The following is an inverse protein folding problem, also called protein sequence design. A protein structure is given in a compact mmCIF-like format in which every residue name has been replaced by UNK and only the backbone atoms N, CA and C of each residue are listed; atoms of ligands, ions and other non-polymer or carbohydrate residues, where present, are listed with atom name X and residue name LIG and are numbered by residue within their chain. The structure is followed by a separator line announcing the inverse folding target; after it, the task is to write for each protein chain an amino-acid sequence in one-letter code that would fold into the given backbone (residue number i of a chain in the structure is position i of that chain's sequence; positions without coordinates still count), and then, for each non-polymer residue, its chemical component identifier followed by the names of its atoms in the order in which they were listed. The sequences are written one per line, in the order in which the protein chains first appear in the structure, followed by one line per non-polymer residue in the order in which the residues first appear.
data_IF_113101438876
#
_entry.id   IF_113101438876
#
_cell.length_a   1.000
_cell.length_b   1.000
_cell.length_c   1.000
_cell.angle_alpha   90.00
_cell.angle_beta   90.00
_cell.angle_gamma   90.00
#
_symmetry.space_group_name_H-M   'P 1'
#
loop_
_entity.id
_entity.type
_entity.pdbx_description
1 polymer ?
#
# COMPACT_ATOMS: atom_id res chain seq x y z
N UNK A 1 56.84 0.28 -13.83
CA UNK A 1 56.17 1.30 -13.52
C UNK A 1 54.84 0.63 -14.47
N UNK A 2 54.00 0.24 -13.50
CA UNK A 2 52.28 -0.10 -14.15
C UNK A 2 51.61 1.11 -14.17
N UNK A 3 50.58 1.67 -15.06
CA UNK A 3 49.69 2.58 -15.10
C UNK A 3 48.91 1.91 -14.27
N UNK A 4 48.12 2.35 -13.12
CA UNK A 4 46.78 2.29 -12.39
C UNK A 4 45.84 2.52 -13.08
N UNK A 5 45.10 1.85 -13.91
CA UNK A 5 44.03 2.15 -14.35
C UNK A 5 43.25 2.78 -13.81
N UNK A 6 42.29 3.90 -13.68
CA UNK A 6 41.51 4.30 -12.97
C UNK A 6 40.08 3.99 -13.62
N UNK A 7 39.60 2.94 -13.42
CA UNK A 7 37.61 2.37 -13.81
C UNK A 7 37.04 4.17 -13.21
N UNK A 8 37.09 4.92 -14.24
CA UNK A 8 35.92 5.73 -14.16
C UNK A 8 34.43 5.28 -13.93
N UNK A 9 33.96 5.64 -12.48
CA UNK A 9 32.55 5.12 -12.02
C UNK A 9 31.98 6.11 -13.19
N UNK A 10 31.09 6.15 -14.43
CA UNK A 10 29.91 6.44 -15.25
C UNK A 10 29.19 6.44 -14.31
N UNK A 11 28.71 8.23 -14.10
CA UNK A 11 27.68 8.16 -13.09
C UNK A 11 26.73 7.66 -14.61
N UNK A 12 24.98 6.38 -14.27
CA UNK A 12 24.63 6.62 -15.56
C UNK A 12 23.58 7.63 -14.71
N UNK A 13 23.46 8.35 -15.96
CA UNK A 13 22.45 9.04 -16.11
C UNK A 13 20.68 8.90 -15.68
N UNK A 14 20.31 9.21 -14.94
CA UNK A 14 18.54 8.32 -14.41
C UNK A 14 17.95 7.99 -15.65
N UNK A 15 17.31 7.19 -15.81
CA UNK A 15 16.15 7.27 -16.99
C UNK A 15 15.17 8.66 -16.52
N UNK A 16 14.45 8.99 -17.93
CA UNK A 16 13.23 10.25 -18.06
C UNK A 16 12.34 9.76 -17.18
N UNK A 17 11.89 8.77 -17.36
CA UNK A 17 10.76 7.95 -16.54
C UNK A 17 11.10 7.79 -14.65
N UNK A 18 12.46 7.54 -14.36
CA UNK A 18 12.67 7.59 -13.46
C UNK A 18 12.58 9.18 -12.62
N UNK A 19 12.68 10.07 -13.36
CA UNK A 19 13.02 11.78 -12.91
C UNK A 19 11.77 12.35 -12.32
N UNK A 20 10.66 11.58 -13.98
CA UNK A 20 9.35 11.63 -13.67
C UNK A 20 8.69 11.42 -12.67
N UNK A 21 9.27 9.97 -11.72
CA UNK A 21 8.67 9.27 -10.54
C UNK A 21 9.06 10.59 -9.38
N UNK A 22 10.81 10.93 -9.39
CA UNK A 22 10.96 11.89 -8.32
C UNK A 22 10.48 12.97 -8.63
N UNK A 23 10.19 13.67 -9.42
CA UNK A 23 9.55 15.03 -9.97
C UNK A 23 8.11 15.27 -9.34
N UNK A 24 7.38 13.55 -9.14
CA UNK A 24 6.00 13.55 -9.00
C UNK A 24 5.91 13.24 -7.75
N UNK A 25 6.87 12.60 -7.37
CA UNK A 25 7.02 12.53 -5.39
C UNK A 25 7.69 13.80 -4.86
N UNK A 26 8.15 14.49 -5.35
CA UNK A 26 8.51 16.27 -4.62
C UNK A 26 7.36 16.81 -5.04
N UNK A 27 6.53 16.90 -6.25
CA UNK A 27 5.34 17.61 -6.44
C UNK A 27 4.41 17.63 -5.22
N UNK A 28 4.41 15.90 -4.38
CA UNK A 28 3.28 15.59 -3.94
C UNK A 28 3.62 15.71 -2.21
N UNK A 29 5.46 15.81 -2.40
CA UNK A 29 6.00 16.16 -0.56
C UNK A 29 5.60 17.88 -1.03
N UNK A 30 5.51 18.83 -1.96
CA UNK A 30 5.52 20.08 -1.95
C UNK A 30 3.87 20.43 -1.32
N UNK A 31 3.59 20.05 -1.85
CA UNK A 31 1.94 19.61 -1.67
C UNK A 31 1.21 19.62 -0.69
N UNK A 32 1.66 18.85 0.46
CA UNK A 32 1.32 18.22 1.61
C UNK A 32 1.41 19.34 2.45
N UNK A 33 2.85 20.80 2.47
CA UNK A 33 3.29 21.44 2.83
C UNK A 33 2.45 23.26 2.06
N UNK A 34 2.03 23.55 1.05
CA UNK A 34 1.34 24.07 0.74
C UNK A 34 -0.21 24.11 0.36
N UNK A 35 -0.59 23.21 0.49
CA UNK A 35 -2.39 23.20 0.11
C UNK A 35 -2.47 23.40 1.56
N UNK A 36 -4.13 24.38 2.06
CA UNK A 36 -4.80 24.11 3.12
C UNK A 36 -4.88 22.86 3.86
N UNK A 37 -4.92 22.84 5.43
CA UNK A 37 -5.79 21.63 6.26
C UNK A 37 -6.71 21.59 5.59
N UNK A 38 -6.66 20.32 5.61
CA UNK A 38 -8.10 19.32 5.38
C UNK A 38 -8.54 18.86 6.83
N UNK A 39 -9.95 18.89 7.63
CA UNK A 39 -10.30 18.81 8.56
C UNK A 39 -10.63 17.16 8.25
N UNK A 40 -11.05 16.43 9.76
CA UNK A 40 -11.34 15.13 9.26
C UNK A 40 -12.95 15.05 9.25
N UNK A 41 -13.53 14.53 8.41
CA UNK A 41 -15.28 14.63 8.67
C UNK A 41 -15.58 13.86 10.10
N UNK A 42 -16.56 14.50 10.73
CA UNK A 42 -16.86 13.32 11.55
C UNK A 42 -18.04 12.47 10.88
N UNK A 43 -18.94 12.55 10.08
CA UNK A 43 -19.87 11.56 9.30
C UNK A 43 -19.02 10.53 8.62
N UNK A 44 -17.54 10.65 8.82
CA UNK A 44 -16.67 9.33 8.35
C UNK A 44 -17.48 8.27 9.31
N UNK A 45 -17.56 8.59 10.65
CA UNK A 45 -17.50 7.33 12.02
C UNK A 45 -18.79 7.09 11.46
N UNK A 46 -19.90 7.72 11.35
CA UNK A 46 -21.35 7.38 11.04
C UNK A 46 -21.72 6.08 9.47
N UNK A 47 -21.29 4.60 10.20
CA UNK A 47 -21.56 3.74 9.61
C UNK A 47 -23.01 3.57 9.11
N UNK A 48 -23.35 2.94 7.95
CA UNK A 48 -24.32 2.79 7.42
C UNK A 48 -25.08 1.58 7.94
N UNK A 49 -24.31 0.62 8.33
CA UNK A 49 -24.60 -0.26 9.32
C UNK A 49 -24.09 -0.33 10.13
N UNK A 50 -24.91 -0.38 11.10
CA UNK A 50 -24.51 -0.34 13.19
C UNK A 50 -25.26 -2.04 13.78
N UNK A 51 -25.67 -2.54 12.77
CA UNK A 51 -26.47 -3.58 13.42
C UNK A 51 -25.03 -4.63 13.93
N UNK A 52 -25.53 -5.11 15.22
CA UNK A 52 -25.01 -5.95 16.56
C UNK A 52 -25.26 -7.21 16.31
N UNK A 53 -24.35 -8.07 16.76
CA UNK A 53 -24.26 -9.64 16.58
C UNK A 53 -23.43 -10.34 17.82
N UNK A 54 -23.71 -10.93 17.97
CA UNK A 54 -23.10 -12.03 19.34
C UNK A 54 -22.34 -11.05 20.26
N UNK A 55 -22.69 -10.01 20.56
CA UNK A 55 -22.52 -8.72 21.63
C UNK A 55 -21.01 -7.87 20.83
N UNK A 56 -20.93 -8.01 19.64
CA UNK A 56 -20.62 -7.23 19.18
C UNK A 56 -21.03 -5.90 18.06
N UNK A 57 -20.91 -5.13 18.73
CA UNK A 57 -20.95 -3.64 17.57
C UNK A 57 -20.40 -3.61 16.17
N UNK A 58 -20.82 -2.87 15.03
CA UNK A 58 -20.65 -3.24 13.85
C UNK A 58 -20.08 -4.67 13.44
N UNK A 59 -20.83 -5.34 13.65
CA UNK A 59 -20.22 -7.03 13.58
C UNK A 59 -19.79 -7.20 12.53
N UNK A 60 -20.63 -7.04 10.75
CA UNK A 60 -20.17 -7.60 9.81
C UNK A 60 -18.69 -6.53 9.14
N UNK A 61 -18.32 -5.85 10.34
CA UNK A 61 -17.24 -4.60 9.74
C UNK A 61 -15.95 -5.22 10.26
N UNK A 62 -16.17 -5.05 11.71
CA UNK A 62 -14.95 -5.44 12.27
C UNK A 62 -15.02 -7.44 12.22
N UNK A 63 -15.94 -8.52 11.64
CA UNK A 63 -15.48 -9.39 11.24
C UNK A 63 -14.89 -9.44 9.60
N UNK A 64 -15.19 -8.31 8.89
CA UNK A 64 -14.58 -8.65 7.86
C UNK A 64 -13.02 -8.51 7.87
N UNK A 65 -12.31 -8.19 8.89
CA UNK A 65 -11.23 -7.85 8.86
C UNK A 65 -10.58 -8.99 9.22
N UNK A 66 -11.30 -10.30 9.53
CA UNK A 66 -10.79 -11.77 9.46
C UNK A 66 -9.94 -11.99 8.07
N UNK A 67 -10.48 -11.10 6.63
CA UNK A 67 -9.95 -11.19 5.31
C UNK A 67 -8.52 -10.78 5.18
N UNK A 68 -8.15 -9.39 5.97
CA UNK A 68 -6.91 -9.53 5.74
C UNK A 68 -5.65 -10.45 6.73
N UNK A 69 -5.96 -10.76 8.05
CA UNK A 69 -5.59 -11.97 8.83
C UNK A 69 -5.14 -12.94 7.94
N UNK A 70 -6.10 -13.24 7.16
CA UNK A 70 -5.78 -14.35 6.55
C UNK A 70 -5.03 -14.15 5.05
N UNK A 71 -5.01 -12.71 4.45
CA UNK A 71 -4.52 -12.21 3.57
C UNK A 71 -3.00 -12.15 4.12
N UNK A 72 -2.81 -11.34 5.12
CA UNK A 72 -1.62 -11.16 5.79
C UNK A 72 -0.92 -12.59 6.14
N UNK A 73 -1.11 -13.53 7.17
CA UNK A 73 -0.37 -14.46 7.57
C UNK A 73 0.05 -15.37 6.07
N UNK A 74 -1.06 -15.68 5.18
CA UNK A 74 -0.82 -16.30 4.05
C UNK A 74 0.77 -15.26 3.55
N UNK A 75 0.63 -14.05 2.91
CA UNK A 75 1.54 -13.27 2.33
C UNK A 75 3.25 -13.50 3.11
N UNK A 76 2.99 -13.19 4.57
CA UNK A 76 3.94 -13.45 5.22
C UNK A 76 4.62 -15.13 5.35
N UNK A 77 3.81 -15.95 5.47
CA UNK A 77 4.27 -17.60 4.87
C UNK A 77 4.67 -17.82 3.70
N UNK A 78 4.37 -16.99 2.32
CA UNK A 78 4.99 -17.56 1.17
C UNK A 78 5.95 -16.66 1.13
N UNK A 79 6.17 -15.38 1.12
CA UNK A 79 7.50 -14.53 1.90
C UNK A 79 8.76 -15.48 2.25
N UNK A 80 8.59 -16.03 3.30
CA UNK A 80 9.67 -16.61 3.81
C UNK A 80 9.66 -18.25 3.88
N UNK A 81 8.55 -18.51 3.66
CA UNK A 81 8.78 -20.03 3.16
C UNK A 81 9.61 -20.80 2.21
N UNK A 82 10.55 -19.85 0.90
CA UNK A 82 10.87 -20.04 -0.10
C UNK A 82 9.93 -20.52 -1.54
N UNK A 83 9.05 -19.88 -1.48
CA UNK A 83 7.86 -19.97 -2.32
C UNK A 83 7.98 -19.23 -3.35
N UNK A 84 8.50 -18.07 -2.36
CA UNK A 84 8.80 -16.54 -3.20
C UNK A 84 10.17 -16.55 -4.20
N UNK A 85 10.16 -16.16 -5.45
CA UNK A 85 11.15 -15.74 -6.18
C UNK A 85 11.94 -14.38 -5.81
N UNK A 86 13.02 -14.22 -5.20
CA UNK A 86 14.24 -13.10 -5.12
C UNK A 86 15.19 -13.84 -5.56
N UNK A 87 15.55 -12.41 -6.71
CA UNK A 87 17.11 -12.55 -6.92
C UNK A 87 17.69 -12.34 -5.95
N UNK A 88 17.67 -11.56 -4.85
CA UNK A 88 18.69 -11.13 -3.41
C UNK A 88 17.69 -11.42 -2.53
N UNK A 89 18.07 -12.66 -1.25
CA UNK A 89 17.52 -12.36 -0.40
C UNK A 89 17.14 -11.26 0.39
N UNK A 90 17.58 -10.32 0.55
CA UNK A 90 17.04 -9.07 1.04
C UNK A 90 15.72 -8.33 0.28
N UNK A 91 15.45 -8.50 -1.16
CA UNK A 91 14.12 -8.57 -1.91
C UNK A 91 13.07 -8.69 -1.10
N UNK A 92 12.77 -9.75 -0.19
CA UNK A 92 11.76 -10.14 0.54
C UNK A 92 11.02 -9.28 1.88
N UNK A 93 12.42 -8.69 2.04
CA UNK A 93 11.64 -7.34 3.01
C UNK A 93 11.03 -6.07 2.76
N UNK A 94 10.22 -5.57 1.85
CA UNK A 94 9.32 -4.79 0.96
C UNK A 94 8.26 -5.51 0.58
N UNK A 95 7.85 -6.88 0.32
CA UNK A 95 7.10 -7.69 0.70
C UNK A 95 6.73 -7.90 2.02
N UNK A 96 7.71 -8.27 2.83
CA UNK A 96 7.62 -8.92 4.14
C UNK A 96 6.44 -7.62 4.71
N UNK A 97 7.27 -6.38 4.64
CA UNK A 97 6.64 -5.48 5.38
C UNK A 97 4.94 -4.82 4.85
N UNK A 98 4.83 -5.10 3.50
CA UNK A 98 3.78 -5.01 2.79
C UNK A 98 2.61 -5.89 3.65
N UNK A 99 3.00 -7.65 3.80
CA UNK A 99 2.23 -8.24 4.19
C UNK A 99 1.73 -7.79 5.90
N UNK A 100 2.69 -7.68 6.19
CA UNK A 100 3.11 -7.38 7.90
C UNK A 100 1.79 -5.84 8.17
N UNK A 101 1.62 -5.23 7.21
CA UNK A 101 0.82 -4.03 7.35
C UNK A 101 -0.26 -4.59 6.80
N UNK A 102 -0.60 -5.07 6.10
CA UNK A 102 -1.57 -6.06 6.16
C UNK A 102 -2.68 -6.77 6.93
N UNK A 103 -1.40 -7.65 7.77
CA UNK A 103 -1.73 -8.23 8.91
C UNK A 103 -2.02 -7.37 10.11
N UNK A 104 -1.23 -5.92 10.19
CA UNK A 104 -1.84 -5.17 11.33
C UNK A 104 -3.11 -4.59 11.08
N UNK A 105 -3.51 -4.35 9.88
CA UNK A 105 -4.80 -3.76 9.62
C UNK A 105 -5.90 -4.34 10.19
N UNK A 106 -6.04 -5.91 9.95
CA UNK A 106 -6.81 -7.19 10.48
C UNK A 106 -7.07 -6.87 11.59
N UNK A 107 -6.29 -6.39 12.99
CA UNK A 107 -6.76 -5.63 14.27
C UNK A 107 -6.49 -3.95 14.52
N UNK A 108 -6.46 -3.52 13.95
CA UNK A 108 -6.38 -1.86 14.20
C UNK A 108 -7.76 -2.03 13.42
N UNK A 109 -7.94 -2.11 12.61
CA UNK A 109 -9.54 -1.92 11.56
C UNK A 109 -10.27 -2.28 12.30
N UNK A 110 -10.50 -3.42 12.74
CA UNK A 110 -11.12 -3.67 13.88
C UNK A 110 -11.55 -3.34 15.15
N UNK A 111 -10.65 -2.60 15.88
CA UNK A 111 -10.06 -2.18 16.50
C UNK A 111 -11.14 -0.89 16.56
N UNK A 112 -11.01 -0.05 15.61
CA UNK A 112 -11.89 1.17 14.77
C UNK A 112 -12.95 0.59 14.85
N UNK A 113 -13.58 0.11 14.00
CA UNK A 113 -15.11 -0.83 13.94
C UNK A 113 -15.47 -1.06 15.49
N UNK A 114 -14.88 -1.47 16.23
CA UNK A 114 -15.95 -1.38 17.79
C UNK A 114 -16.19 -0.42 18.42
N UNK A 115 -15.65 0.84 17.83
CA UNK A 115 -15.74 2.37 19.05
C UNK A 115 -15.19 3.12 17.96
N UNK A 116 -15.76 3.33 16.62
CA UNK A 116 -15.36 4.08 15.74
C UNK A 116 -15.10 5.89 16.40
N UNK A 117 -13.88 6.78 16.39
CA UNK A 117 -13.62 7.94 16.68
C UNK A 117 -12.24 7.98 15.87
N UNK A 118 -11.77 9.52 16.08
CA UNK A 118 -10.40 9.81 15.76
C UNK A 118 -9.07 8.75 16.36
N UNK A 119 -9.19 8.44 17.62
CA UNK A 119 -8.31 7.93 18.19
C UNK A 119 -8.20 6.54 17.51
N UNK A 120 -9.48 5.67 17.52
CA UNK A 120 -9.36 4.43 17.13
C UNK A 120 -9.04 4.24 15.44
N UNK A 121 -9.19 5.42 14.59
CA UNK A 121 -9.30 5.54 13.46
C UNK A 121 -7.71 5.27 13.10
N UNK A 122 -6.71 5.89 14.09
CA UNK A 122 -5.19 5.72 13.87
C UNK A 122 -4.28 4.31 14.10
N UNK A 123 -5.39 3.59 14.51
CA UNK A 123 -5.25 2.00 14.43
C UNK A 123 -5.17 1.16 13.40
N UNK A 124 -6.67 2.16 13.09
CA UNK A 124 -6.54 2.01 10.97
C UNK A 124 -5.71 1.66 9.93
N UNK A 125 -5.29 3.48 9.94
CA UNK A 125 -4.38 4.01 9.31
C UNK A 125 -3.04 3.68 9.32
N UNK A 126 -2.74 4.00 10.39
CA UNK A 126 -1.40 3.23 11.08
C UNK A 126 -0.68 1.64 10.10
N UNK A 127 -1.61 0.80 10.13
CA UNK A 127 -0.81 -0.12 9.40
C UNK A 127 -1.48 -0.15 7.60
N UNK A 128 -2.10 0.34 7.77
CA UNK A 128 -2.53 0.79 5.59
C UNK A 128 -1.41 1.74 5.43
N UNK A 129 -0.58 2.50 6.13
CA UNK A 129 0.60 3.38 5.81
C UNK A 129 1.92 2.49 5.63
N UNK A 130 1.98 1.63 6.38
CA UNK A 130 2.93 0.49 6.67
C UNK A 130 2.80 -0.61 5.58
N UNK A 131 1.52 -0.90 4.92
CA UNK A 131 1.30 -1.63 3.18
C UNK A 131 1.57 -0.88 2.24
N UNK A 132 0.68 0.29 2.16
CA UNK A 132 1.50 0.76 0.72
C UNK A 132 3.09 1.08 0.96
N UNK A 133 3.43 1.74 1.52
CA UNK A 133 5.08 2.30 1.88
C UNK A 133 5.46 0.86 1.02
N UNK A 134 5.31 -0.67 2.03
CA UNK A 134 6.06 -1.93 1.67
C UNK A 134 5.74 -1.85 0.20
N UNK A 135 4.40 -2.14 -0.31
CA UNK A 135 4.50 -2.28 -1.99
C UNK A 135 4.90 -1.38 -2.65
N UNK A 136 4.96 0.24 -2.29
CA UNK A 136 5.95 1.26 -3.03
C UNK A 136 7.23 0.92 -3.28
N UNK A 137 8.22 0.21 -2.00
CA UNK A 137 9.22 0.04 -1.95
C UNK A 137 9.76 -1.24 -2.54
N UNK A 138 8.35 -2.38 -2.65
CA UNK A 138 8.77 -3.85 -3.19
C UNK A 138 8.98 -3.01 -4.69
N UNK A 139 8.07 -2.06 -5.55
CA UNK A 139 7.98 -2.11 -6.87
C UNK A 139 9.53 -0.99 -7.42
N UNK A 140 9.98 -0.10 -6.62
CA UNK A 140 11.15 0.32 -7.06
C UNK A 140 12.37 -0.86 -6.63
N UNK A 141 12.38 -1.70 -5.86
CA UNK A 141 13.27 -3.03 -5.85
C UNK A 141 12.79 -3.91 -7.41
N UNK A 142 11.61 -3.95 -7.45
CA UNK A 142 11.50 -5.11 -8.75
C UNK A 142 11.51 -4.16 -10.05
N UNK A 143 11.89 -3.02 -10.14
CA UNK A 143 11.38 -1.80 -11.61
C UNK A 143 12.11 -1.16 -11.89
N UNK A 144 13.09 -0.32 -10.55
CA UNK A 144 14.10 0.81 -10.44
C UNK A 144 15.54 0.46 -9.87
N UNK A 145 15.31 -0.20 -8.82
CA UNK A 145 17.09 -1.04 -8.59
C UNK A 145 16.43 -1.47 -6.86
N UNK A 146 16.79 -2.49 -6.58
CA UNK A 146 17.00 -3.05 -5.62
C UNK A 146 17.91 -2.53 -4.65
N UNK A 147 18.66 -1.66 -4.37
CA UNK A 147 19.82 -1.22 -4.14
C UNK A 147 18.92 0.21 -3.36
N UNK A 148 18.32 1.25 -4.40
CA UNK A 148 17.50 2.14 -4.06
C UNK A 148 16.04 1.85 -3.37
N UNK A 149 15.06 0.69 -3.89
CA UNK A 149 13.94 0.23 -2.69
C UNK A 149 14.11 0.05 -1.54
N UNK A 150 15.52 -0.95 -1.16
CA UNK A 150 15.76 -1.19 0.21
C UNK A 150 16.18 -0.04 0.99
N UNK A 151 17.11 0.76 0.41
CA UNK A 151 17.24 1.80 1.20
C UNK A 151 16.52 3.21 1.35
N UNK A 152 15.55 3.27 0.92
CA UNK A 152 14.33 3.88 0.77
C UNK A 152 13.02 3.38 1.68
N UNK A 153 12.96 2.21 1.81
CA UNK A 153 11.99 1.23 2.66
C UNK A 153 11.74 1.95 4.09
N UNK A 154 12.73 2.04 5.01
CA UNK A 154 12.51 2.78 6.47
C UNK A 154 12.41 4.18 6.11
N UNK A 155 12.87 5.18 5.43
CA UNK A 155 12.46 6.56 5.07
C UNK A 155 10.73 6.62 4.83
N UNK A 156 10.47 5.74 3.69
CA UNK A 156 9.49 5.33 3.22
C UNK A 156 8.19 5.28 4.39
N UNK A 157 8.62 4.44 5.17
CA UNK A 157 7.76 4.24 6.68
C UNK A 157 7.85 4.66 7.74
N UNK A 158 8.95 5.23 7.67
CA UNK A 158 8.84 6.81 8.44
C UNK A 158 7.85 8.50 8.32
N UNK A 159 7.95 8.52 7.19
CA UNK A 159 7.15 9.40 6.62
C UNK A 159 5.29 9.28 6.34
N UNK A 160 5.21 7.19 6.02
CA UNK A 160 3.82 7.04 6.27
C UNK A 160 3.08 6.88 8.20
N UNK A 161 4.41 6.80 8.71
CA UNK A 161 3.67 6.61 10.04
C UNK A 161 3.62 8.05 10.88
N UNK A 162 4.54 9.21 10.44
CA UNK A 162 4.56 10.43 10.69
C UNK A 162 3.50 11.35 10.18
N UNK A 163 2.39 10.87 8.50
CA UNK A 163 1.58 11.41 8.30
C UNK A 163 0.43 10.92 9.13
N UNK A 164 0.10 9.83 10.27
CA UNK A 164 -0.77 9.51 10.99
C UNK A 164 -1.01 10.27 12.12
N UNK A 165 0.50 10.41 12.43
CA UNK A 165 1.35 10.85 13.80
C UNK A 165 0.80 12.61 13.64
N UNK A 166 0.63 12.99 12.82
CA UNK A 166 0.74 14.42 12.29
C UNK A 166 -0.69 14.72 12.33
N UNK A 167 -1.35 13.91 11.77
CA UNK A 167 -2.93 14.26 11.78
C UNK A 167 -3.56 14.35 12.96
N UNK A 168 -3.29 13.29 14.12
CA UNK A 168 -4.14 12.83 15.00
C UNK A 168 -3.44 13.96 16.19
N UNK A 169 -2.13 14.25 15.67
CA UNK A 169 -1.70 15.60 16.51
C UNK A 169 -2.54 16.88 16.50
N UNK A 170 -2.55 17.21 15.39
CA UNK A 170 -3.32 18.29 14.36
C UNK A 170 -4.59 18.46 15.29
N UNK A 171 -5.23 17.23 15.08
CA UNK A 171 -6.17 16.73 15.76
C UNK A 171 -6.78 17.45 17.27
N UNK A 172 -5.84 16.34 17.82
CA UNK A 172 -6.52 17.10 19.86
C UNK A 172 -5.68 18.30 19.76
N UNK A 173 -5.02 19.13 18.88
CA UNK A 173 -4.84 20.62 19.24
C UNK A 173 -6.02 21.45 18.42
N UNK A 174 -6.92 20.77 17.87
CA UNK A 174 -8.15 21.73 17.35
C UNK A 174 -7.82 22.20 15.70
N UNK A 175 -6.69 21.51 15.49
CA UNK A 175 -6.58 22.45 14.18
C UNK A 175 -6.03 21.45 13.28
N UNK A 176 -7.21 20.30 12.97
CA UNK A 176 -7.08 19.24 12.01
C UNK A 176 -6.65 18.76 11.00
N UNK A 177 -5.80 17.99 10.33
CA UNK A 177 -5.04 18.49 8.94
C UNK A 177 -4.86 16.72 8.90
N UNK A 178 -5.32 15.92 7.90
CA UNK A 178 -5.51 14.66 7.33
C UNK A 178 -4.89 14.51 5.73
N UNK A 179 -4.91 15.92 5.43
CA UNK A 179 -4.20 16.13 4.03
C UNK A 179 -2.74 15.47 3.91
N UNK A 180 -2.07 15.33 4.75
CA UNK A 180 -0.85 14.58 4.73
C UNK A 180 -0.83 12.93 4.25
N UNK A 181 -2.06 12.63 4.99
CA UNK A 181 -1.97 11.14 5.14
C UNK A 181 -3.01 10.83 3.69
N UNK A 182 -3.87 12.18 3.33
CA UNK A 182 -4.20 11.59 2.15
C UNK A 182 -3.77 11.37 0.89
N UNK A 183 -2.54 12.46 0.52
CA UNK A 183 -1.59 12.83 -0.41
C UNK A 183 -1.12 11.87 -0.04
N UNK A 184 -0.64 10.54 0.66
CA UNK A 184 0.34 9.47 1.15
C UNK A 184 -0.43 8.37 0.36
N UNK A 185 -1.50 8.19 0.76
CA UNK A 185 -2.59 7.26 0.13
C UNK A 185 -2.65 7.28 -1.25
N UNK A 186 -3.11 8.86 -2.25
CA UNK A 186 -2.91 8.87 -3.39
C UNK A 186 -2.00 8.64 -3.84
N UNK A 187 -0.93 9.60 -3.33
CA UNK A 187 0.50 9.04 -4.13
C UNK A 187 1.02 7.41 -4.13
N UNK A 188 0.91 6.73 -3.02
CA UNK A 188 1.12 5.81 -3.36
C UNK A 188 0.50 4.81 -4.30
N UNK A 189 -0.99 4.68 -4.99
CA UNK A 189 -1.81 4.54 -5.81
C UNK A 189 -1.16 4.78 -7.40
N UNK A 190 -0.89 6.27 -7.02
CA UNK A 190 -0.75 7.16 -8.68
C UNK A 190 0.83 6.44 -9.03
N UNK A 191 1.78 6.73 -8.16
CA UNK A 191 3.06 5.66 -7.92
C UNK A 191 3.59 4.68 -8.28
N UNK A 192 2.36 3.94 -8.22
CA UNK A 192 2.64 2.33 -8.38
C UNK A 192 2.37 2.33 -10.08
N UNK A 193 1.30 2.63 -10.17
CA UNK A 193 0.35 2.82 -11.50
C UNK A 193 1.74 3.59 -12.81
N UNK A 194 2.21 4.81 -11.63
CA UNK A 194 3.59 5.31 -12.92
C UNK A 194 4.27 4.33 -13.62
N UNK A 195 5.00 3.28 -12.03
CA UNK A 195 6.03 2.60 -12.05
C UNK A 195 5.36 1.74 -12.83
N UNK A 196 4.05 0.69 -12.83
CA UNK A 196 4.01 -0.57 -13.33
C UNK A 196 3.70 0.02 -15.29
N UNK A 197 3.51 1.13 -15.74
CA UNK A 197 3.22 1.21 -17.15
C UNK A 197 4.97 2.29 -17.60
N UNK A 198 5.57 2.78 -17.17
CA UNK A 198 6.56 3.40 -17.52
C UNK A 198 8.03 2.23 -16.89
N UNK A 199 8.19 1.40 -16.45
CA UNK A 199 9.13 0.39 -15.64
C UNK A 199 8.83 -0.15 -16.22
N UNK A 200 9.56 -1.42 -16.93
CA UNK A 200 9.70 -3.08 -16.89
C UNK A 200 10.23 -3.68 -15.64
N UNK A 201 9.54 -4.51 -15.15
CA UNK A 201 9.78 -5.40 -14.01
C UNK A 201 11.02 -6.54 -14.26
N UNK A 202 11.71 -6.42 -13.61
CA UNK A 202 12.97 -7.86 -13.25
C UNK A 202 12.20 -9.35 -13.60
N UNK A 203 11.02 -9.41 -13.10
CA UNK A 203 10.11 -10.76 -13.15
C UNK A 203 8.95 -10.44 -14.03
N UNK A 204 8.73 -11.67 -13.93
CA UNK A 204 7.45 -12.43 -14.69
C UNK A 204 6.40 -11.81 -13.84
N UNK A 205 5.12 -12.01 -14.20
CA UNK A 205 3.97 -11.59 -13.81
C UNK A 205 3.60 -10.62 -13.38
N UNK A 206 4.21 -9.44 -13.97
CA UNK A 206 4.32 -8.01 -13.75
C UNK A 206 2.96 -7.28 -14.01
N UNK A 207 2.25 -7.68 -14.38
CA UNK A 207 0.74 -7.18 -14.80
C UNK A 207 -0.46 -8.14 -13.42
N UNK A 208 0.43 -8.96 -12.54
CA UNK A 208 -0.63 -8.95 -11.82
C UNK A 208 -0.75 -7.71 -10.81
N UNK A 209 0.19 -6.76 -11.31
CA UNK A 209 0.15 -5.49 -10.42
C UNK A 209 -1.26 -4.89 -10.65
N UNK A 210 -1.29 -4.98 -12.00
CA UNK A 210 -3.26 -4.50 -12.34
C UNK A 210 -4.19 -4.71 -11.78
N UNK A 211 -4.23 -5.88 -11.71
CA UNK A 211 -5.52 -6.96 -10.79
C UNK A 211 -5.71 -6.56 -9.15
N UNK A 212 -3.72 -6.31 -8.87
CA UNK A 212 -4.21 -5.49 -6.93
C UNK A 212 -4.95 -4.15 -7.36
N UNK A 213 -4.57 -3.55 -8.68
CA UNK A 213 -5.24 -2.15 -8.45
C UNK A 213 -6.71 -2.39 -8.92
N UNK A 214 -6.94 -3.32 -9.45
CA UNK A 214 -8.86 -3.42 -9.80
C UNK A 214 -9.25 -3.87 -8.56
N UNK A 215 -8.55 -4.65 -7.75
CA UNK A 215 -9.68 -4.84 -6.49
C UNK A 215 -9.41 -4.02 -5.61
N UNK A 216 -8.37 -2.90 -5.52
CA UNK A 216 -8.18 -1.78 -4.67
C UNK A 216 -8.99 -0.76 -5.01
N UNK A 217 -9.40 -0.43 -6.69
CA UNK A 217 -10.58 0.41 -6.91
C UNK A 217 -11.58 -0.19 -6.68
N UNK A 218 -12.31 -1.33 -6.78
CA UNK A 218 -13.34 -1.92 -5.99
C UNK A 218 -13.35 -1.81 -4.56
N UNK A 219 -12.60 -2.11 -4.03
CA UNK A 219 -12.60 -1.51 -2.78
C UNK A 219 -13.09 -0.09 -2.57
N UNK A 220 -12.82 0.75 -3.14
CA UNK A 220 -12.94 2.42 -3.03
C UNK A 220 -14.29 2.26 -4.01
N UNK A 221 -15.01 1.94 -4.56
CA UNK A 221 -15.50 2.40 -5.20
C UNK A 221 -16.72 1.51 -4.34
N UNK A 222 -16.83 0.35 -3.76
CA UNK A 222 -17.82 -0.52 -2.50
C UNK A 222 -18.13 0.55 -1.26
N UNK A 223 -16.63 1.42 -1.22
CA UNK A 223 -16.74 2.51 0.20
C UNK A 223 -17.65 3.58 -0.29
N UNK A 224 -17.34 3.95 -1.65
CA UNK A 224 -17.93 5.05 -1.51
C UNK A 224 -19.45 4.78 -1.99
N UNK A 225 -19.77 3.50 -1.92
CA UNK A 225 -21.36 3.42 -2.65
C UNK A 225 -21.60 2.52 -1.32
N UNK A 226 -21.20 2.53 0.10
CA UNK A 226 -21.48 1.80 1.20
C UNK A 226 -23.14 1.63 1.52
N UNK A 227 -23.82 2.88 1.41
CA UNK A 227 -25.56 3.29 1.53
C UNK A 227 -25.91 2.09 0.38
N UNK A 228 -25.72 2.47 -0.77
CA UNK A 228 -26.22 2.25 -1.60
C UNK A 228 -26.32 0.08 -1.81
N UNK A 229 -25.30 0.08 -1.50
CA UNK A 229 -24.75 -1.26 -1.76
C UNK A 229 -26.11 -2.49 -0.40
N UNK A 230 -25.96 -1.89 0.99
CA UNK A 230 -26.56 -1.96 1.88
C UNK A 230 -27.86 -2.15 1.67
N UNK A 231 -28.86 -0.74 0.85
CA UNK A 231 -29.98 -0.94 0.08
C UNK A 231 -30.41 -1.89 -0.83
N UNK A 232 -29.67 -2.73 -1.32
CA UNK A 232 -29.78 -3.19 -2.74
C UNK A 232 -29.35 -4.39 -1.61
N UNK A 233 -28.56 -4.97 -1.36
CA UNK A 233 -27.98 -6.08 -0.54
C UNK A 233 -29.36 -6.58 0.42
N UNK A 234 -29.86 -5.86 1.66
CA UNK A 234 -30.86 -5.93 2.32
C UNK A 234 -29.50 -6.89 3.86
N UNK A 235 -28.31 -7.35 3.46
CA UNK A 235 -27.66 -7.92 4.12
C UNK A 235 -26.38 -7.56 4.68
N UNK A 236 -25.44 -7.06 3.92
CA UNK A 236 -24.14 -6.64 3.84
C UNK A 236 -24.06 -5.20 2.85
N UNK A 237 -23.36 -4.19 3.89
CA UNK A 237 -22.84 -3.28 3.38
C UNK A 237 -21.71 -2.74 2.31
N UNK A 238 -21.16 -1.69 1.29
CA UNK A 238 -20.35 -1.70 0.76
C UNK A 238 -18.94 -1.85 1.48
N UNK A 239 -19.52 -0.89 2.81
CA UNK A 239 -17.57 -0.89 3.88
C UNK A 239 -17.58 -2.63 3.85
N UNK A 240 -18.14 -3.52 4.61
CA UNK A 240 -17.73 -4.55 4.65
C UNK A 240 -17.09 -5.40 3.55
N UNK A 241 -17.72 -5.55 2.51
CA UNK A 241 -17.39 -5.42 1.13
C UNK A 241 -16.09 -5.05 0.56
N UNK A 242 -15.87 -3.58 0.81
CA UNK A 242 -14.58 -3.33 0.87
C UNK A 242 -13.21 -4.01 1.66
N UNK A 243 -13.63 -4.69 2.85
CA UNK A 243 -12.25 -5.33 3.45
C UNK A 243 -12.11 -6.24 2.31
N UNK A 244 -13.37 -7.35 2.78
CA UNK A 244 -13.23 -8.48 1.44
C UNK A 244 -12.01 -7.90 0.16
N UNK A 245 -12.59 -7.14 -0.66
CA UNK A 245 -12.19 -6.78 -1.88
C UNK A 245 -10.15 -6.16 -2.15
N UNK A 246 -10.30 -5.83 -0.63
CA UNK A 246 -8.89 -4.96 -0.89
C UNK A 246 -7.83 -6.53 -0.17
N UNK A 247 -9.03 -7.29 0.88
CA UNK A 247 -7.73 -8.96 1.39
C UNK A 247 -7.42 -9.30 -0.32
N UNK A 248 -8.45 -9.48 -0.74
CA UNK A 248 -8.49 -10.26 -2.30
C UNK A 248 -7.31 -9.16 -2.94
N UNK A 249 -7.06 -7.94 -3.25
CA UNK A 249 -5.82 -7.72 -3.48
C UNK A 249 -4.35 -8.47 -2.55
N UNK A 250 -4.52 -8.11 -1.74
CA UNK A 250 -3.57 -9.22 -1.18
C UNK A 250 -3.05 -10.74 -1.04
N UNK A 251 -3.97 -11.43 -1.56
CA UNK A 251 -3.99 -12.78 -2.60
C UNK A 251 -3.22 -12.97 -3.71
N UNK A 252 -3.98 -11.84 -4.52
CA UNK A 252 -3.03 -11.38 -5.71
C UNK A 252 -1.62 -11.54 -5.60
N UNK A 253 -1.11 -10.63 -4.60
CA UNK A 253 -0.19 -10.42 -4.76
C UNK A 253 0.85 -11.69 -4.31
N UNK A 254 0.02 -12.86 -2.99
CA UNK A 254 0.40 -13.75 -3.31
C UNK A 254 0.89 -14.58 -3.74
N UNK A 255 0.01 -14.59 -5.03
CA UNK A 255 -0.05 -15.76 -5.88
C UNK A 255 1.29 -14.87 -7.19
N UNK A 256 1.17 -13.05 -7.14
CA UNK A 256 2.29 -12.66 -7.76
C UNK A 256 3.23 -13.40 -7.53
N UNK A 257 3.63 -13.61 -6.20
CA UNK A 257 5.16 -14.07 -5.66
C UNK A 257 5.60 -15.41 -5.73
N UNK A 258 4.45 -16.10 -5.49
CA UNK A 258 4.64 -17.80 -6.15
C UNK A 258 4.90 -18.28 -7.14
N UNK A 259 4.37 -17.30 -8.50
CA UNK A 259 4.33 -18.24 -9.88
C UNK A 259 5.42 -16.82 -10.49
N UNK A 260 6.13 -15.71 -9.82
CA UNK A 260 7.15 -15.14 -10.79
C UNK A 260 8.27 -16.03 -10.67
N UNK A 261 8.92 -16.08 -11.98
CA UNK A 261 10.16 -16.12 -12.00
C UNK A 261 11.23 -14.66 -12.59
N UNK A 262 12.68 -14.63 -12.37
CA UNK A 262 13.44 -13.93 -13.17
C UNK A 262 12.88 -13.63 -14.60
N UNK A 263 12.46 -12.48 -15.33
CA UNK A 263 12.28 -12.29 -16.79
C UNK A 263 13.85 -12.82 -17.47
N UNK A 264 13.47 -13.63 -18.20
CA UNK A 264 15.18 -13.61 -19.31
C UNK A 264 15.15 -12.22 -20.08
N UNK A 265 16.76 -11.82 -19.79
CA UNK A 265 17.16 -10.26 -20.92
C UNK A 265 16.54 -10.90 -21.69
N UNK A 266 15.85 -9.76 -22.95
CA UNK A 266 14.81 -10.22 -23.88
C UNK A 266 16.59 -10.06 -24.82
N UNK A 267 16.95 -10.78 -25.39
CA UNK A 267 18.07 -11.12 -26.13
C UNK A 267 18.46 -9.83 -27.26
N UNK A 268 18.87 -9.29 -27.21
CA UNK A 268 18.99 -8.30 -28.45
C UNK A 268 19.19 -8.50 -29.62
N UNK A 269 18.03 -8.90 -30.25
CA UNK A 269 17.42 -9.27 -31.72
C UNK A 269 18.60 -8.62 -32.20
N UNK A 270 19.71 -8.69 -32.69
CA UNK A 270 20.68 -7.72 -33.37
C UNK A 270 20.48 -8.38 -35.00
N UNK A 271 19.69 -7.64 -35.62
CA UNK A 271 19.65 -7.70 -36.78
C UNK A 271 20.03 -6.23 -37.48
#
# INVERSE_FOLDING_TARGET
MSPTGAVAARSRALSRSTVFVIAFTLLTVAAAFLLPAVPQPHEYHDFADQRDALGIENFFDVVSNGAFLLAGLAGLFVVFSGRACFEFPAERWPYAVFFLGILLTAAGSAWYHLSPDNESLVWDRLPMTIAFMGLVSSQVVDRISARAGLALLAPMLLVGIASVVYWIATERMGAGNVLPYALLQGYAVVVLLIMAILHRSRYTRANDLYFIFGWYVLAKLLEYLDAQVLAHSHLVRGHTLKHVAAAVAGFVACRMLMRRTLATPSGNARQ
#
